data_IF_125956058562
#
_entry.id   IF_125956058562
#
_cell.length_a   1.000
_cell.length_b   1.000
_cell.length_c   1.000
_cell.angle_alpha   90.00
_cell.angle_beta   90.00
_cell.angle_gamma   90.00
#
_symmetry.space_group_name_H-M   'P 1'
#
loop_
_entity.id
_entity.type
_entity.pdbx_description
1 polymer ?
#
# COMPACT_ATOMS: atom_id res chain seq x y z
N UNK A 1 -51.30 19.45 -46.59
CA UNK A 1 -50.91 20.09 -45.66
C UNK A 1 -49.23 18.98 -45.68
N UNK A 2 -48.11 19.91 -45.66
CA UNK A 2 -46.81 19.62 -45.49
C UNK A 2 -46.31 18.17 -45.94
N UNK A 3 -45.39 18.11 -46.96
CA UNK A 3 -44.25 17.28 -46.86
C UNK A 3 -43.28 18.37 -47.24
N UNK A 4 -41.90 18.10 -46.93
CA UNK A 4 -40.48 18.22 -48.00
C UNK A 4 -39.76 17.14 -47.63
N UNK A 5 -39.14 16.15 -47.95
CA UNK A 5 -38.05 16.42 -48.98
C UNK A 5 -36.71 16.77 -48.76
N UNK A 6 -35.73 16.30 -48.68
CA UNK A 6 -34.83 16.79 -49.40
C UNK A 6 -33.58 15.79 -48.77
N UNK A 7 -32.55 14.97 -48.89
CA UNK A 7 -31.85 14.97 -49.94
C UNK A 7 -30.55 14.85 -49.07
N UNK A 8 -29.28 14.11 -49.19
CA UNK A 8 -28.01 14.47 -49.48
C UNK A 8 -27.26 14.57 -47.87
N UNK A 9 -26.41 13.56 -47.78
CA UNK A 9 -25.23 13.99 -46.72
C UNK A 9 -24.67 12.52 -45.81
N UNK A 10 -23.84 12.47 -47.08
CA UNK A 10 -22.71 11.30 -46.75
C UNK A 10 -21.61 12.30 -46.24
N UNK A 11 -21.94 12.58 -44.49
CA UNK A 11 -20.88 12.85 -43.89
C UNK A 11 -19.89 12.63 -43.33
N UNK A 12 -19.09 11.91 -44.09
CA UNK A 12 -17.09 11.17 -43.30
C UNK A 12 -17.08 12.14 -42.24
N UNK A 13 -17.32 11.79 -41.08
CA UNK A 13 -16.77 12.54 -39.59
C UNK A 13 -16.25 11.86 -38.83
N UNK A 14 -14.73 11.16 -38.71
CA UNK A 14 -14.16 10.86 -37.60
C UNK A 14 -14.18 11.55 -36.29
N UNK A 15 -14.61 10.13 -35.40
CA UNK A 15 -15.04 10.60 -33.91
C UNK A 15 -14.59 9.11 -33.41
N UNK A 16 -13.17 8.93 -33.79
CA UNK A 16 -12.76 8.09 -32.43
C UNK A 16 -12.92 8.83 -31.27
N UNK A 17 -13.58 9.29 -30.57
CA UNK A 17 -13.18 9.98 -29.34
C UNK A 17 -12.35 8.84 -28.64
N UNK A 18 -11.45 9.21 -28.03
CA UNK A 18 -10.42 8.71 -27.05
C UNK A 18 -11.17 7.92 -25.87
N UNK A 19 -11.89 7.11 -25.84
CA UNK A 19 -11.51 5.99 -24.63
C UNK A 19 -10.37 6.36 -23.93
N UNK A 20 -9.84 7.28 -23.60
CA UNK A 20 -8.61 7.01 -22.22
C UNK A 20 -9.38 6.85 -21.36
N UNK A 21 -9.16 5.32 -21.11
CA UNK A 21 -8.86 5.00 -19.73
C UNK A 21 -7.59 5.22 -18.65
N UNK A 22 -7.99 6.28 -17.88
CA UNK A 22 -6.54 6.56 -16.94
C UNK A 22 -6.20 5.46 -16.49
N UNK A 23 -5.23 5.18 -16.88
CA UNK A 23 -4.43 4.70 -16.58
C UNK A 23 -3.70 4.74 -15.13
N UNK A 24 -4.77 4.21 -14.27
CA UNK A 24 -4.05 4.30 -12.99
C UNK A 24 -2.41 3.73 -12.66
N UNK A 25 -2.10 5.13 -12.31
CA UNK A 25 -0.51 4.51 -11.71
C UNK A 25 -0.62 3.43 -10.77
N UNK A 26 0.01 2.69 -11.09
CA UNK A 26 -0.22 1.33 -9.90
C UNK A 26 0.52 2.07 -8.48
N UNK A 27 -0.14 1.50 -7.49
CA UNK A 27 0.07 1.94 -6.14
C UNK A 27 1.49 2.27 -5.60
N UNK A 28 2.52 3.00 -5.63
CA UNK A 28 3.80 2.93 -5.47
C UNK A 28 3.98 1.71 -4.43
N UNK A 29 4.81 0.62 -4.75
CA UNK A 29 5.02 -0.10 -3.85
C UNK A 29 6.07 0.52 -3.06
N UNK A 30 6.19 -0.25 -1.86
CA UNK A 30 6.81 0.36 -0.06
C UNK A 30 8.01 0.60 -0.88
N UNK A 31 8.58 1.81 -0.85
CA UNK A 31 10.01 1.67 -1.03
C UNK A 31 11.22 0.35 -0.46
N UNK A 32 11.88 0.05 -1.39
CA UNK A 32 12.99 -0.44 -1.00
C UNK A 32 13.64 -0.27 0.40
N UNK A 33 13.81 -1.03 1.14
CA UNK A 33 15.05 -1.16 2.13
C UNK A 33 16.27 -0.51 1.76
N UNK A 34 16.99 0.19 2.44
CA UNK A 34 18.25 0.00 2.88
C UNK A 34 18.97 -1.19 3.37
N UNK A 35 20.10 -1.24 3.19
CA UNK A 35 20.97 -2.63 3.87
C UNK A 35 20.95 -2.50 5.03
N UNK A 36 20.55 -1.48 5.55
CA UNK A 36 20.56 -1.02 7.41
C UNK A 36 19.39 -2.25 7.69
N UNK A 37 18.18 -1.31 7.32
CA UNK A 37 16.79 -1.66 7.27
C UNK A 37 16.49 -3.02 7.05
N UNK A 38 16.61 -3.68 5.68
CA UNK A 38 17.09 -4.64 5.54
C UNK A 38 17.70 -5.97 6.25
N UNK A 39 18.42 -5.74 7.22
CA UNK A 39 18.90 -6.73 8.33
C UNK A 39 18.58 -6.07 9.55
N UNK A 40 17.53 -5.53 9.88
CA UNK A 40 16.84 -4.81 10.93
C UNK A 40 15.67 -5.54 11.03
N UNK A 41 14.77 -5.68 9.62
CA UNK A 41 13.86 -6.19 8.97
C UNK A 41 13.81 -7.72 9.38
N UNK A 42 14.97 -8.41 9.09
CA UNK A 42 15.27 -9.88 8.90
C UNK A 42 15.67 -10.49 10.52
N UNK A 43 16.08 -9.76 11.56
CA UNK A 43 16.73 -10.14 12.42
C UNK A 43 15.54 -9.69 13.63
N UNK A 44 14.91 -8.93 13.03
CA UNK A 44 13.56 -8.22 14.24
C UNK A 44 12.37 -8.72 13.84
N UNK A 45 12.02 -8.50 12.84
CA UNK A 45 10.66 -7.99 12.03
C UNK A 45 10.09 -10.10 12.07
N UNK A 46 10.69 -10.26 11.17
CA UNK A 46 11.10 -11.67 10.74
C UNK A 46 10.78 -12.91 11.87
N UNK A 47 11.11 -12.38 12.77
CA UNK A 47 10.80 -13.20 14.34
C UNK A 47 9.82 -13.48 14.52
N UNK A 48 8.93 -12.64 14.30
CA UNK A 48 7.32 -12.77 14.57
C UNK A 48 6.53 -12.76 13.65
N UNK A 49 6.82 -12.08 12.56
CA UNK A 49 5.97 -12.06 11.24
C UNK A 49 6.38 -13.30 10.46
N UNK A 50 6.87 -14.12 11.00
CA UNK A 50 7.38 -15.70 10.03
C UNK A 50 6.77 -16.59 10.62
N UNK A 51 5.97 -16.25 11.83
CA UNK A 51 5.86 -17.54 12.53
C UNK A 51 4.27 -17.75 13.16
N UNK A 52 3.44 -18.59 12.65
CA UNK A 52 1.99 -18.43 12.97
C UNK A 52 2.00 -18.63 14.63
N UNK A 53 0.44 -18.15 15.27
CA UNK A 53 0.23 -18.37 16.42
C UNK A 53 0.58 -17.60 17.28
N UNK A 54 1.65 -16.24 17.19
CA UNK A 54 1.84 -15.61 17.79
C UNK A 54 0.79 -14.06 18.14
N UNK A 55 -0.23 -14.37 17.56
CA UNK A 55 -1.08 -13.13 17.52
C UNK A 55 -0.79 -11.83 16.22
N UNK A 56 0.50 -11.75 16.01
CA UNK A 56 0.95 -11.11 14.95
C UNK A 56 0.54 -11.60 13.79
N UNK A 57 0.27 -10.33 12.45
CA UNK A 57 0.26 -11.07 11.16
C UNK A 57 1.68 -11.36 10.54
N UNK A 58 1.22 -12.35 9.56
CA UNK A 58 2.20 -12.87 9.41
C UNK A 58 1.92 -12.28 7.88
N UNK A 59 3.74 -12.33 7.23
CA UNK A 59 4.34 -12.01 6.19
C UNK A 59 3.50 -13.01 4.95
N UNK A 60 3.08 -11.74 4.00
CA UNK A 60 2.25 -12.73 2.62
C UNK A 60 0.65 -12.79 3.19
N UNK A 61 0.55 -12.84 4.28
CA UNK A 61 -1.24 -13.22 4.36
C UNK A 61 -1.88 -11.66 4.13
N UNK A 62 -2.45 -11.62 2.57
CA UNK A 62 -2.53 -10.46 1.94
C UNK A 62 -4.15 -10.37 2.63
N UNK A 63 -4.94 -11.12 3.39
CA UNK A 63 -6.32 -10.90 3.68
C UNK A 63 -6.03 -10.06 4.99
N UNK A 64 -4.98 -10.59 5.81
CA UNK A 64 -4.92 -9.76 7.24
C UNK A 64 -4.10 -8.35 7.23
N UNK A 65 -3.33 -8.29 5.99
CA UNK A 65 -2.55 -7.07 5.48
C UNK A 65 -3.92 -6.08 5.10
N UNK A 66 -4.75 -6.31 4.39
CA UNK A 66 -5.39 -5.47 3.71
C UNK A 66 -6.66 -4.85 4.86
N UNK A 67 -6.91 -5.56 5.93
CA UNK A 67 -7.61 -5.24 7.15
C UNK A 67 -7.01 -3.97 7.51
N UNK A 68 -5.36 -4.22 8.00
CA UNK A 68 -4.45 -3.43 8.98
C UNK A 68 -4.45 -2.28 7.99
N UNK A 69 -4.03 -2.83 6.77
CA UNK A 69 -3.86 -0.92 5.29
C UNK A 69 -4.89 -0.23 5.67
N UNK A 70 -6.29 -0.92 5.68
CA UNK A 70 -7.49 0.10 5.56
C UNK A 70 -7.47 1.01 7.29
N UNK A 71 -6.63 0.84 7.82
CA UNK A 71 -6.13 1.75 9.15
C UNK A 71 -5.09 3.05 9.04
N UNK A 72 -4.85 3.45 7.53
CA UNK A 72 -3.01 4.19 7.78
C UNK A 72 -1.94 3.47 8.09
N UNK A 73 -0.97 3.97 7.30
CA UNK A 73 0.43 3.92 7.79
C UNK A 73 0.95 4.43 8.82
N UNK A 74 0.17 5.50 9.47
CA UNK A 74 0.48 6.48 11.11
C UNK A 74 0.21 5.33 12.20
N UNK A 75 -1.57 5.29 11.70
CA UNK A 75 -2.26 3.74 12.97
C UNK A 75 -1.09 2.37 12.88
N UNK A 76 -0.13 1.72 11.58
CA UNK A 76 0.19 0.78 11.76
C UNK A 76 1.31 1.28 12.70
N UNK A 77 1.92 2.19 12.74
CA UNK A 77 3.82 2.87 13.25
C UNK A 77 3.28 3.09 14.24
N UNK A 78 2.20 3.95 14.48
CA UNK A 78 2.12 4.04 16.07
C UNK A 78 1.49 2.97 17.06
N UNK A 79 0.97 1.45 16.87
CA UNK A 79 1.12 0.34 16.98
C UNK A 79 2.51 -0.30 17.49
N UNK A 80 2.90 -0.04 16.18
CA UNK A 80 4.82 -0.36 16.36
C UNK A 80 5.55 0.53 18.12
N UNK A 81 5.19 1.52 17.30
CA UNK A 81 5.96 2.14 18.59
C UNK A 81 5.13 2.16 20.35
N UNK A 82 4.17 2.16 20.52
CA UNK A 82 3.68 1.76 21.56
C UNK A 82 3.65 0.53 22.27
N UNK A 83 3.93 -0.78 20.72
CA UNK A 83 3.52 -2.25 21.17
C UNK A 83 1.81 -2.48 21.33
N UNK A 84 1.70 -3.83 20.39
CA UNK A 84 0.10 -3.87 20.22
C UNK A 84 -0.28 -5.57 19.95
N UNK A 85 -1.32 -6.05 21.08
CA UNK A 85 -1.44 -7.55 20.34
C UNK A 85 -0.55 -8.60 20.07
N UNK A 86 -0.13 -8.60 21.20
CA UNK A 86 1.64 -9.18 21.10
C UNK A 86 2.84 -9.08 20.21
N UNK A 87 2.78 -7.81 20.01
CA UNK A 87 3.96 -7.07 19.46
C UNK A 87 4.25 -6.95 20.55
N UNK A 88 5.90 -6.60 21.12
CA UNK A 88 6.22 -5.47 21.80
C UNK A 88 6.78 -4.17 21.32
N UNK A 89 6.59 -2.94 22.56
CA UNK A 89 6.94 -1.97 22.10
C UNK A 89 8.47 -2.06 20.94
N UNK A 90 8.32 -0.71 20.10
CA UNK A 90 9.00 -0.06 18.58
C UNK A 90 9.43 -2.33 17.95
N UNK A 91 8.66 -2.88 18.40
CA UNK A 91 8.90 -4.16 17.41
C UNK A 91 10.08 -4.88 18.52
N UNK A 92 10.98 -4.56 19.50
CA UNK A 92 12.03 -4.62 20.26
C UNK A 92 13.04 -4.34 19.28
N UNK A 93 13.30 -3.06 18.21
CA UNK A 93 13.97 -2.36 17.65
C UNK A 93 14.22 -0.53 18.55
N UNK A 94 15.07 -0.99 19.80
CA UNK A 94 15.36 -0.17 21.24
C UNK A 94 16.35 0.68 20.13
N UNK A 95 16.72 0.50 18.85
CA UNK A 95 17.88 1.45 18.33
C UNK A 95 17.61 1.94 17.25
N UNK A 96 16.11 1.41 16.68
CA UNK A 96 16.02 2.18 15.66
C UNK A 96 15.24 3.43 15.37
N UNK A 97 15.42 4.37 14.44
CA UNK A 97 14.96 5.63 14.39
C UNK A 97 13.27 5.34 14.10
N UNK A 98 12.37 6.76 14.33
CA UNK A 98 10.83 6.15 13.88
C UNK A 98 10.26 6.10 12.37
N UNK A 99 11.84 7.30 11.67
CA UNK A 99 11.95 6.61 10.11
C UNK A 99 12.11 5.55 9.40
N UNK A 100 13.05 4.90 10.62
CA UNK A 100 13.56 3.51 9.78
C UNK A 100 12.36 2.70 10.22
N UNK A 101 11.88 2.94 11.38
CA UNK A 101 10.17 1.98 12.03
C UNK A 101 9.11 1.99 10.96
N UNK A 102 9.08 3.34 10.71
CA UNK A 102 8.23 3.76 9.44
C UNK A 102 8.63 3.07 7.86
N UNK A 103 9.49 2.69 7.83
CA UNK A 103 9.88 2.36 6.32
C UNK A 103 9.86 0.45 6.66
N UNK A 104 10.07 0.23 7.86
CA UNK A 104 9.72 -1.34 8.21
C UNK A 104 8.70 -1.97 8.10
N UNK A 105 7.93 -0.77 8.48
CA UNK A 105 6.38 -1.29 8.99
C UNK A 105 5.62 -0.76 7.48
N UNK A 106 5.62 0.20 6.48
CA UNK A 106 5.51 -0.01 5.20
C UNK A 106 5.97 -0.97 4.35
N UNK A 107 7.35 -1.81 4.11
CA UNK A 107 7.33 -3.10 3.53
C UNK A 107 7.03 -4.48 4.25
N UNK A 108 7.04 -4.39 5.52
CA UNK A 108 5.91 -5.30 5.45
C UNK A 108 4.59 -5.20 5.58
N UNK A 109 3.79 -4.54 5.72
CA UNK A 109 2.40 -4.13 5.25
C UNK A 109 2.21 -3.98 3.59
N UNK A 110 3.02 -3.33 2.92
CA UNK A 110 3.21 -3.56 1.70
C UNK A 110 2.51 -2.25 1.31
N UNK A 111 2.46 -1.00 2.31
CA UNK A 111 2.15 0.29 2.27
C UNK A 111 2.68 0.94 1.60
N UNK A 112 2.75 2.43 0.87
CA UNK A 112 3.96 3.58 0.59
C UNK A 112 4.43 3.99 1.99
N UNK A 113 5.44 4.27 1.92
CA UNK A 113 6.05 4.96 3.25
C UNK A 113 5.47 6.53 3.53
N UNK A 114 5.59 6.95 2.38
CA UNK A 114 5.05 8.34 1.94
C UNK A 114 3.15 8.29 1.86
N UNK A 115 2.86 8.01 3.08
CA UNK A 115 1.53 8.30 3.01
C UNK A 115 1.15 8.97 4.14
N UNK A 116 1.25 10.65 3.43
CA UNK A 116 0.88 11.86 4.47
C UNK A 116 -0.50 11.62 4.94
N UNK A 117 -1.14 12.75 5.76
CA UNK A 117 -1.90 12.62 6.92
C UNK A 117 -3.48 12.02 6.64
#
# INVERSE_FOLDING_TARGET
MTLPSRLTGLCLSLALLGLGLPIRAGSPLAAPLSPREARVFQQICVTCHARPGLGVPLIGDEEEWQRRRAKGLDRLLANTIEGSLGMPPLGTCSFCSEEELRHLVSFLSGMPAEAGP
#
